data_IF_346565279048
#
_entry.id   IF_346565279048
#
_cell.length_a   1.000
_cell.length_b   1.000
_cell.length_c   1.000
_cell.angle_alpha   90.00
_cell.angle_beta   90.00
_cell.angle_gamma   90.00
#
_symmetry.space_group_name_H-M   'P 1'
#
loop_
_entity.id
_entity.type
_entity.pdbx_description
1 polymer ?
#
# COMPACT_ATOMS: atom_id res chain seq x y z
N UNK A 1 16.78 -11.35 -45.92
CA UNK A 1 16.18 -11.44 -44.82
C UNK A 1 16.44 -10.29 -43.72
N UNK A 2 15.22 -9.72 -43.52
CA UNK A 2 15.15 -8.32 -42.70
C UNK A 2 15.20 -8.50 -41.65
N UNK A 3 16.14 -8.24 -40.89
CA UNK A 3 16.27 -8.37 -39.35
C UNK A 3 15.33 -6.57 -38.85
N UNK A 4 14.33 -7.22 -38.20
CA UNK A 4 13.21 -5.54 -37.51
C UNK A 4 13.54 -5.94 -36.40
N UNK A 5 14.89 -4.65 -36.20
CA UNK A 5 15.33 -4.51 -34.73
C UNK A 5 14.19 -3.92 -33.90
N UNK A 6 13.44 -4.68 -33.24
CA UNK A 6 13.04 -4.31 -31.75
C UNK A 6 13.32 -3.40 -30.79
N UNK A 7 13.40 -2.09 -31.63
CA UNK A 7 13.92 -0.74 -30.56
C UNK A 7 12.55 -0.71 -29.64
N UNK A 8 12.19 -1.52 -28.87
CA UNK A 8 11.33 -1.20 -27.70
C UNK A 8 11.34 -0.04 -26.98
N UNK A 9 10.75 0.67 -26.88
CA UNK A 9 11.03 1.78 -26.84
C UNK A 9 11.42 2.12 -25.21
N UNK A 10 12.61 2.38 -24.42
CA UNK A 10 13.07 2.16 -22.98
C UNK A 10 12.30 2.55 -22.18
N UNK A 11 11.91 3.74 -22.16
CA UNK A 11 10.65 4.17 -21.10
C UNK A 11 9.61 3.27 -21.02
N UNK A 12 9.42 2.65 -21.74
CA UNK A 12 7.94 1.86 -21.98
C UNK A 12 8.17 0.82 -20.73
N UNK A 13 9.17 0.16 -21.27
CA UNK A 13 9.94 -1.36 -20.76
C UNK A 13 10.03 -0.82 -19.41
N UNK A 14 10.72 0.11 -18.38
CA UNK A 14 10.64 0.79 -17.43
C UNK A 14 9.39 1.30 -16.69
N UNK A 15 8.63 1.59 -17.15
CA UNK A 15 7.12 1.96 -16.57
C UNK A 15 6.87 0.35 -16.66
N UNK A 16 6.48 -0.62 -17.58
CA UNK A 16 6.06 -1.90 -17.02
C UNK A 16 6.78 -2.30 -15.63
N UNK A 17 7.66 -1.88 -15.85
CA UNK A 17 8.85 -2.94 -14.51
C UNK A 17 8.55 -2.00 -13.19
N UNK A 18 7.97 -0.90 -13.36
CA UNK A 18 7.55 -0.15 -12.01
C UNK A 18 6.37 -0.56 -11.69
N UNK A 19 5.35 -0.93 -12.53
CA UNK A 19 4.03 -1.02 -12.44
C UNK A 19 4.11 -2.47 -11.67
N UNK A 20 4.72 -3.53 -12.06
CA UNK A 20 4.93 -4.74 -11.40
C UNK A 20 5.37 -4.53 -10.44
N UNK A 21 6.64 -3.92 -9.90
CA UNK A 21 7.06 -4.06 -8.84
C UNK A 21 6.36 -2.85 -8.03
N UNK A 22 5.36 -2.10 -8.31
CA UNK A 22 4.43 -1.67 -7.53
C UNK A 22 3.58 -2.28 -6.83
N UNK A 23 3.15 -3.36 -7.63
CA UNK A 23 2.12 -4.38 -7.42
C UNK A 23 2.96 -5.27 -6.25
N UNK A 24 3.79 -5.74 -6.69
CA UNK A 24 4.26 -6.43 -5.61
C UNK A 24 4.87 -5.86 -4.21
N UNK A 25 4.80 -4.94 -4.12
CA UNK A 25 4.43 -3.37 -2.58
C UNK A 25 3.46 -3.84 -2.43
N UNK A 26 2.68 -3.33 -3.06
CA UNK A 26 0.78 -3.41 -2.90
C UNK A 26 0.26 -5.11 -2.23
N UNK A 27 1.01 -5.88 -2.88
CA UNK A 27 0.63 -7.52 -2.39
C UNK A 27 1.67 -7.81 -0.97
N UNK A 28 2.47 -7.33 -0.63
CA UNK A 28 3.25 -7.56 0.26
C UNK A 28 2.58 -6.49 1.42
N UNK A 29 2.32 -5.19 1.10
CA UNK A 29 2.23 -4.20 2.27
C UNK A 29 0.14 -4.91 2.48
N UNK A 30 -0.56 -5.65 1.70
CA UNK A 30 -1.87 -6.44 2.18
C UNK A 30 -1.42 -7.65 3.20
N UNK A 31 -0.46 -7.66 3.15
CA UNK A 31 0.29 -9.17 3.86
C UNK A 31 0.32 -8.83 5.65
N UNK A 32 0.65 -7.45 5.61
CA UNK A 32 0.52 -6.45 6.87
C UNK A 32 -0.63 -5.84 6.67
N UNK A 33 -1.63 -5.75 6.37
CA UNK A 33 -2.83 -4.97 6.42
C UNK A 33 -3.72 -6.44 6.80
N UNK A 34 -3.45 -7.46 6.71
CA UNK A 34 -4.15 -8.87 7.03
C UNK A 34 -4.32 -8.57 9.05
N UNK A 35 -3.17 -8.62 9.47
CA UNK A 35 -2.61 -8.78 10.80
C UNK A 35 -3.98 -7.59 11.58
N UNK A 36 -3.68 -6.16 10.67
CA UNK A 36 -4.62 -5.02 11.43
C UNK A 36 -6.11 -5.78 11.26
N UNK A 37 -6.61 -6.10 10.40
CA UNK A 37 -7.38 -6.55 10.00
C UNK A 37 -8.16 -8.02 10.63
N UNK A 38 -7.30 -8.62 11.34
CA UNK A 38 -7.36 -9.81 12.57
C UNK A 38 -7.73 -8.83 13.76
N UNK A 39 -6.83 -7.97 13.70
CA UNK A 39 -7.09 -7.17 15.37
C UNK A 39 -7.66 -6.48 15.40
N UNK A 40 -8.69 -5.88 14.42
CA UNK A 40 -10.37 -5.17 13.84
C UNK A 40 -10.90 -5.93 14.57
N UNK A 41 -11.11 -7.05 14.84
CA UNK A 41 -12.72 -7.95 15.02
C UNK A 41 -12.37 -7.79 16.49
N UNK A 42 -11.33 -7.75 17.10
CA UNK A 42 -11.35 -7.35 19.23
C UNK A 42 -12.20 -6.19 19.11
N UNK A 43 -12.41 -5.71 18.37
CA UNK A 43 -13.26 -4.41 18.95
C UNK A 43 -14.40 -4.98 19.03
N UNK A 44 -15.07 -5.98 19.05
CA UNK A 44 -16.55 -7.09 19.57
C UNK A 44 -16.28 -7.47 20.85
N UNK A 45 -14.42 -7.55 21.28
CA UNK A 45 -14.95 -7.49 22.65
C UNK A 45 -15.00 -6.72 24.02
N UNK A 46 -15.14 -5.20 23.58
CA UNK A 46 -15.97 -4.11 24.14
C UNK A 46 -17.57 -4.24 23.98
N UNK A 47 -18.24 -5.44 23.16
CA UNK A 47 -19.21 -5.58 22.66
C UNK A 47 -19.78 -5.05 20.93
N UNK A 48 -20.65 -5.65 20.56
CA UNK A 48 -21.42 -5.61 19.82
C UNK A 48 -21.73 -4.46 18.67
N UNK A 49 -21.01 -3.20 18.92
CA UNK A 49 -21.95 -2.07 18.70
C UNK A 49 -21.92 -1.80 17.37
N UNK A 50 -22.83 -0.53 16.44
CA UNK A 50 -22.49 0.08 15.50
C UNK A 50 -20.94 0.95 15.12
N UNK A 51 -20.46 0.89 15.94
CA UNK A 51 -19.26 1.15 16.04
C UNK A 51 -17.91 0.44 16.07
N UNK A 52 -17.97 -1.06 16.54
CA UNK A 52 -18.12 -1.73 16.72
C UNK A 52 -17.61 -2.07 14.55
N UNK A 53 -18.88 -2.42 14.74
CA UNK A 53 -18.90 -2.98 13.29
C UNK A 53 -18.65 -2.00 12.32
N UNK A 54 -18.50 -0.56 11.85
CA UNK A 54 -18.28 0.22 11.17
C UNK A 54 -16.06 0.33 10.94
N UNK A 55 -15.70 -0.15 12.36
CA UNK A 55 -14.46 0.08 12.43
C UNK A 55 -13.99 -1.55 11.80
N UNK A 56 -15.06 -2.73 11.77
CA UNK A 56 -14.34 -3.85 10.98
C UNK A 56 -14.28 -3.48 10.11
N UNK A 57 -15.54 -3.35 9.34
CA UNK A 57 -16.37 -3.01 8.13
C UNK A 57 -15.30 -2.19 6.90
N UNK A 58 -14.77 -1.12 7.71
CA UNK A 58 -13.76 -0.06 7.06
C UNK A 58 -12.34 -0.61 7.25
N UNK A 59 -11.63 -1.32 7.97
CA UNK A 59 -10.59 -1.68 7.82
C UNK A 59 -10.66 -2.97 7.16
N UNK A 60 -12.01 -3.60 7.05
CA UNK A 60 -11.45 -4.98 6.13
C UNK A 60 -12.19 -4.43 4.56
N UNK A 61 -12.55 -3.28 4.28
CA UNK A 61 -12.89 -2.49 3.00
C UNK A 61 -11.79 -2.12 2.47
N UNK A 62 -10.75 -1.99 2.95
CA UNK A 62 -9.45 -1.23 2.88
C UNK A 62 -8.75 -1.80 1.00
N UNK A 63 -8.61 -3.11 1.23
CA UNK A 63 -8.00 -3.83 -0.11
C UNK A 63 -8.67 -3.45 -1.64
N UNK A 64 -9.98 -2.67 -1.33
CA UNK A 64 -10.84 -2.56 -2.71
C UNK A 64 -10.56 -1.16 -3.30
N UNK A 65 -9.70 -0.11 -2.56
CA UNK A 65 -9.27 0.96 -3.10
C UNK A 65 -7.69 0.71 -3.77
N UNK A 66 -6.89 -0.26 -3.33
CA UNK A 66 -5.55 -0.26 -3.97
C UNK A 66 -6.08 -1.29 -5.23
N UNK A 67 -6.91 -1.66 -5.06
CA UNK A 67 -7.40 -2.91 -6.49
C UNK A 67 -7.56 -1.81 -7.00
N UNK A 68 -8.55 -1.01 -7.34
CA UNK A 68 -9.17 -0.51 -7.94
C UNK A 68 -8.62 0.72 -8.78
N UNK A 69 -7.34 0.88 -7.82
CA UNK A 69 -6.15 2.23 -8.29
C UNK A 69 -5.05 1.41 -9.27
N UNK A 70 -4.78 0.35 -8.99
CA UNK A 70 -4.22 -0.87 -10.20
C UNK A 70 -4.98 -0.85 -11.27
N UNK A 71 -6.24 -1.15 -11.63
CA UNK A 71 -7.37 -1.24 -12.41
C UNK A 71 -7.11 -0.02 -13.13
N UNK A 72 -6.98 1.27 -12.59
CA UNK A 72 -6.81 2.29 -13.45
C UNK A 72 -5.48 2.65 -14.14
N UNK A 73 -4.79 2.15 -13.12
CA UNK A 73 -3.25 2.58 -13.53
C UNK A 73 -2.93 1.13 -14.93
N UNK A 74 -3.70 -0.01 -14.83
CA UNK A 74 -3.65 -0.82 -16.22
C UNK A 74 -4.01 0.17 -17.46
N UNK A 75 -5.28 0.79 -17.04
CA UNK A 75 -6.09 1.18 -18.60
C UNK A 75 -5.43 2.40 -18.45
N UNK A 76 -4.27 3.38 -17.35
CA UNK A 76 -4.24 4.48 -17.99
C UNK A 76 -2.91 3.83 -19.43
N UNK A 77 -1.88 3.14 -18.71
CA UNK A 77 -1.04 2.69 -19.46
C UNK A 77 -1.26 1.95 -20.86
N UNK A 78 -2.40 1.51 -20.95
CA UNK A 78 -3.06 0.70 -22.73
C UNK A 78 -3.57 2.49 -22.69
N UNK A 79 -3.84 3.51 -22.02
CA UNK A 79 -4.06 4.73 -23.17
C UNK A 79 -2.90 5.38 -23.39
N UNK A 80 -1.99 4.82 -23.14
CA UNK A 80 -0.56 5.66 -23.63
C UNK A 80 -0.05 6.76 -22.35
N UNK A 81 -0.94 6.80 -21.44
CA UNK A 81 -0.76 7.91 -20.21
C UNK A 81 0.06 7.38 -18.67
N UNK A 82 1.26 7.68 -19.50
CA UNK A 82 2.45 7.06 -18.75
C UNK A 82 2.36 8.10 -17.04
N UNK A 83 2.51 9.19 -17.14
CA UNK A 83 2.45 10.14 -15.95
C UNK A 83 1.35 9.23 -15.11
N UNK A 84 0.25 9.36 -15.28
CA UNK A 84 -1.19 8.78 -14.52
C UNK A 84 -1.11 6.95 -14.28
N UNK A 85 -0.19 6.61 -15.12
CA UNK A 85 0.37 4.76 -14.97
C UNK A 85 1.08 4.98 -13.95
N UNK A 86 1.86 5.39 -13.52
CA UNK A 86 2.72 5.50 -12.32
C UNK A 86 2.34 6.56 -11.11
N UNK A 87 1.77 7.09 -11.23
CA UNK A 87 0.68 7.80 -9.87
C UNK A 87 -0.24 6.75 -9.71
N UNK A 88 -0.90 6.41 -10.08
CA UNK A 88 -1.97 5.12 -9.75
C UNK A 88 -1.46 3.93 -9.30
N UNK A 89 -0.48 3.69 -9.66
CA UNK A 89 0.29 2.54 -9.44
C UNK A 89 1.04 2.72 -8.23
N UNK A 90 1.62 3.99 -7.84
CA UNK A 90 2.56 4.39 -6.58
C UNK A 90 1.45 4.71 -5.35
N UNK A 91 -0.04 4.88 -5.71
CA UNK A 91 -1.02 5.48 -4.89
C UNK A 91 -1.59 4.05 -4.31
N UNK A 92 -1.78 2.92 -5.36
CA UNK A 92 -1.91 1.70 -4.86
C UNK A 92 -1.15 1.13 -3.58
N UNK A 93 0.00 1.79 -3.09
CA UNK A 93 0.82 0.97 -2.13
C UNK A 93 0.90 1.71 -0.90
N UNK A 94 0.84 3.25 -1.27
CA UNK A 94 1.25 4.38 -0.19
C UNK A 94 0.39 4.32 1.00
N UNK A 95 -1.09 4.21 1.00
CA UNK A 95 -1.29 4.45 2.62
C UNK A 95 -1.24 3.00 3.60
N UNK A 96 -0.80 1.98 3.19
CA UNK A 96 -0.07 1.10 4.39
C UNK A 96 1.26 1.79 4.46
N UNK A 97 1.94 2.12 3.60
CA UNK A 97 3.47 2.16 4.14
C UNK A 97 3.42 3.72 4.53
N UNK A 98 2.33 4.66 4.49
CA UNK A 98 2.34 6.24 5.04
C UNK A 98 1.68 5.48 6.76
N UNK A 99 0.72 4.79 7.25
CA UNK A 99 0.56 4.08 8.33
C UNK A 99 1.41 3.72 8.96
N UNK A 100 2.67 2.69 8.28
CA UNK A 100 3.92 2.07 8.83
C UNK A 100 4.77 2.94 9.12
N UNK A 101 5.16 4.04 8.46
CA UNK A 101 5.92 5.76 8.37
C UNK A 101 5.61 6.01 9.93
N UNK A 102 3.81 5.97 9.82
CA UNK A 102 3.42 6.85 11.19
C UNK A 102 3.88 6.54 12.25
N UNK A 103 3.26 4.71 12.41
CA UNK A 103 3.63 4.15 13.66
C UNK A 103 5.26 4.14 13.80
N UNK A 104 6.19 4.16 12.80
CA UNK A 104 7.36 4.51 13.14
C UNK A 104 8.05 5.65 13.86
N UNK A 105 7.72 6.87 13.46
CA UNK A 105 7.67 7.93 13.83
C UNK A 105 7.17 8.13 15.16
N UNK A 106 5.96 7.87 15.28
CA UNK A 106 5.28 7.73 16.32
C UNK A 106 5.89 6.95 17.74
N UNK A 107 6.67 5.89 17.29
CA UNK A 107 7.32 4.67 17.88
C UNK A 107 8.56 5.63 18.67
N UNK A 108 9.74 6.26 17.29
CA UNK A 108 10.84 6.80 17.55
C UNK A 108 10.84 8.19 18.63
N UNK A 109 9.60 8.93 18.31
CA UNK A 109 9.44 10.34 19.20
C UNK A 109 9.18 9.63 20.51
N UNK A 110 8.29 8.72 20.50
CA UNK A 110 7.72 8.18 22.33
C UNK A 110 9.12 8.11 22.64
N UNK A 111 10.54 7.13 22.39
CA UNK A 111 11.22 6.74 22.50
C UNK A 111 12.27 7.64 22.87
N UNK A 112 12.68 8.50 22.13
CA UNK A 112 13.69 9.91 22.48
C UNK A 112 12.97 10.72 23.58
N UNK A 113 11.00 10.84 23.38
CA UNK A 113 10.86 11.82 24.93
C UNK A 113 11.18 11.12 26.17
N UNK A 114 11.10 9.65 26.47
CA UNK A 114 10.85 8.76 27.79
C UNK A 114 12.42 8.08 27.44
N UNK A 115 13.25 8.60 26.85
CA UNK A 115 14.80 8.06 28.05
C UNK A 115 15.37 6.43 27.46
N UNK A 116 14.77 6.31 26.18
CA UNK A 116 14.96 4.82 25.45
C UNK A 116 15.98 4.24 26.16
N UNK A 117 15.55 2.55 26.59
CA UNK A 117 16.87 1.92 26.94
C UNK A 117 17.56 2.24 28.36
N UNK A 118 17.53 3.19 28.73
CA UNK A 118 18.49 3.89 29.64
C UNK A 118 17.75 3.78 31.17
N UNK A 119 16.58 3.77 30.93
CA UNK A 119 15.41 3.77 32.65
C UNK A 119 15.79 2.20 32.79
N UNK A 120 16.28 1.10 32.28
CA UNK A 120 15.82 -0.42 32.52
C UNK A 120 16.98 -0.52 33.70
N UNK A 121 18.41 0.56 34.17
CA UNK A 121 19.28 0.00 34.84
C UNK A 121 19.07 -0.17 36.03
#
# INVERSE_FOLDING_TARGET
MTEATIHSQPRRTLLLIWMILAQILMLGSLVIWLVVAGFSVMAFDAGVTAQAWTLVILVWAYPILPVGLIIAAWRAYAKHRGVLAVVLSSLSFAPPILLFLAMFISNYLWFAQNGGLMQFK
#
